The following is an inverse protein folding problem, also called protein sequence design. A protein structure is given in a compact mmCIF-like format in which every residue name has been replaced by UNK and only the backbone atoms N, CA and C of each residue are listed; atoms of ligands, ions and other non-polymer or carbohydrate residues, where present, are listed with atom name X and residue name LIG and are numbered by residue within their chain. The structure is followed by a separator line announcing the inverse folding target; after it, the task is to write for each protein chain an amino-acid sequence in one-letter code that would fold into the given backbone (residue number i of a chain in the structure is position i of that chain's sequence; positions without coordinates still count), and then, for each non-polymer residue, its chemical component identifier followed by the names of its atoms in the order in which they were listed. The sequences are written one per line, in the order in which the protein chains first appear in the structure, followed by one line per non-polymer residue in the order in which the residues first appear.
data_IF_722162428331
#
_entry.id   IF_722162428331
#
_cell.length_a   1.000
_cell.length_b   1.000
_cell.length_c   1.000
_cell.angle_alpha   90.00
_cell.angle_beta   90.00
_cell.angle_gamma   90.00
#
_symmetry.space_group_name_H-M   'P 1'
#
loop_
_entity.id
_entity.type
_entity.pdbx_description
1 polymer ?
#
# COMPACT_ATOMS: atom_id res chain seq x y z
N UNK A 1 -10.36 -18.42 -5.53
CA UNK A 1 -9.31 -19.50 -5.14
C UNK A 1 -9.29 -19.74 -3.78
N UNK A 2 -8.58 -20.88 -2.92
CA UNK A 2 -8.10 -20.77 -1.30
C UNK A 2 -6.60 -20.76 -1.92
N UNK A 3 -5.73 -19.53 -1.23
CA UNK A 3 -4.54 -19.56 -0.95
C UNK A 3 -4.12 -18.26 -1.70
N UNK A 4 -5.18 -17.06 -1.85
CA UNK A 4 -4.68 -15.57 -2.45
C UNK A 4 -3.97 -15.08 -1.07
N UNK A 5 -2.64 -14.10 -1.55
CA UNK A 5 -2.59 -13.42 -0.40
C UNK A 5 -3.77 -12.31 0.11
N UNK A 6 -4.53 -12.04 -0.08
CA UNK A 6 -5.81 -11.43 0.35
C UNK A 6 -6.47 -11.88 1.11
N UNK A 7 -6.78 -13.61 1.18
CA UNK A 7 -7.25 -14.41 2.12
C UNK A 7 -6.49 -14.66 3.64
N UNK A 8 -5.31 -14.13 3.81
CA UNK A 8 -4.03 -14.03 4.75
C UNK A 8 -4.26 -12.99 5.17
N UNK A 9 -3.53 -11.89 4.19
CA UNK A 9 -3.20 -10.46 5.15
C UNK A 9 -4.09 -9.39 5.16
N UNK A 10 -5.31 -9.16 4.44
CA UNK A 10 -6.43 -8.73 4.32
C UNK A 10 -6.73 -8.28 5.46
N UNK A 11 -7.54 -6.84 5.73
CA UNK A 11 -8.02 -6.36 6.59
C UNK A 11 -9.56 -7.57 7.15
N UNK A 12 -10.03 -7.80 6.40
CA UNK A 12 -11.21 -8.66 6.25
C UNK A 12 -10.34 -10.26 6.52
N UNK A 13 -9.71 -10.80 6.51
CA UNK A 13 -9.04 -11.83 6.86
C UNK A 13 -8.66 -12.05 8.51
N UNK A 14 -7.90 -10.98 9.02
CA UNK A 14 -7.70 -10.79 9.92
C UNK A 14 -8.77 -10.92 11.05
N UNK A 15 -9.91 -9.82 10.47
CA UNK A 15 -11.16 -10.14 11.12
C UNK A 15 -11.99 -11.07 11.55
N UNK A 16 -11.83 -12.30 10.23
CA UNK A 16 -12.47 -13.53 10.35
C UNK A 16 -11.52 -14.17 11.36
N UNK A 17 -10.59 -14.20 11.15
CA UNK A 17 -9.34 -14.89 12.17
C UNK A 17 -9.59 -14.43 13.61
N UNK A 18 -9.57 -13.30 14.16
CA UNK A 18 -10.06 -12.86 15.16
C UNK A 18 -11.21 -12.95 15.95
N UNK A 19 -12.76 -13.49 14.75
CA UNK A 19 -13.41 -13.98 15.33
C UNK A 19 -13.38 -15.06 15.65
N UNK A 20 -12.84 -16.61 15.24
CA UNK A 20 -12.53 -17.39 15.23
C UNK A 20 -11.90 -17.93 16.56
N UNK A 21 -10.95 -16.89 16.82
CA UNK A 21 -9.74 -16.97 17.95
C UNK A 21 -10.70 -16.61 19.07
N UNK A 22 -11.77 -15.64 19.05
CA UNK A 22 -12.44 -15.23 19.83
C UNK A 22 -13.70 -16.37 20.58
N UNK A 23 -14.06 -16.92 19.22
CA UNK A 23 -14.91 -17.92 19.30
C UNK A 23 -14.59 -19.16 19.99
N UNK A 24 -13.10 -19.76 19.80
CA UNK A 24 -12.38 -20.59 20.13
C UNK A 24 -12.18 -20.80 21.26
N UNK A 25 -11.72 -19.12 22.25
CA UNK A 25 -11.50 -19.26 23.67
C UNK A 25 -9.60 -19.08 23.28
N UNK A 26 -9.52 -19.17 22.49
CA UNK A 26 -7.64 -18.97 22.01
C UNK A 26 -6.68 -17.95 22.54
N UNK A 27 -7.87 -16.56 22.67
CA UNK A 27 -7.14 -15.39 22.75
C UNK A 27 -8.37 -14.62 24.08
N UNK A 28 -7.62 -14.92 25.49
CA UNK A 28 -7.80 -14.02 26.07
C UNK A 28 -8.54 -12.52 26.17
N UNK A 29 -7.74 -11.38 25.07
CA UNK A 29 -7.78 -10.50 24.65
C UNK A 29 -8.83 -10.55 24.08
N UNK A 30 -9.14 -11.16 22.84
CA UNK A 30 -10.28 -11.23 21.76
C UNK A 30 -11.83 -11.40 21.97
N UNK A 31 -11.60 -12.38 23.04
CA UNK A 31 -12.93 -12.84 23.99
C UNK A 31 -13.45 -11.82 24.44
N UNK A 32 -12.70 -10.82 25.81
CA UNK A 32 -12.90 -9.69 26.09
C UNK A 32 -13.19 -8.70 25.21
N UNK A 33 -12.26 -8.56 24.08
CA UNK A 33 -12.88 -7.66 23.26
C UNK A 33 -14.54 -8.14 22.26
N UNK A 34 -14.76 -8.95 21.81
CA UNK A 34 -15.63 -9.16 21.28
C UNK A 34 -16.72 -9.34 22.77
N UNK A 35 -16.78 -9.52 24.03
CA UNK A 35 -17.69 -9.25 24.98
C UNK A 35 -18.33 -7.28 24.74
N UNK A 36 -17.56 -6.56 24.77
CA UNK A 36 -17.10 -5.58 24.65
C UNK A 36 -18.36 -4.66 23.56
N UNK A 37 -17.71 -5.24 22.26
CA UNK A 37 -18.44 -4.62 21.52
C UNK A 37 -18.85 -5.35 19.96
N UNK A 38 -19.31 -6.85 20.58
CA UNK A 38 -19.64 -7.91 19.88
C UNK A 38 -18.87 -8.84 18.83
N UNK A 39 -18.85 -9.78 18.88
CA UNK A 39 -18.14 -10.53 18.04
C UNK A 39 -18.20 -10.58 16.69
N UNK A 40 -19.32 -10.28 16.11
CA UNK A 40 -18.95 -9.68 15.00
C UNK A 40 -18.46 -8.47 14.34
N UNK A 41 -18.55 -7.82 15.42
CA UNK A 41 -17.66 -6.13 15.12
C UNK A 41 -16.37 -6.21 15.05
N UNK A 42 -15.57 -7.70 15.53
CA UNK A 42 -14.03 -7.31 15.75
C UNK A 42 -13.44 -7.17 14.57
N UNK A 43 -12.43 -6.83 14.46
CA UNK A 43 -11.74 -6.11 12.84
C UNK A 43 -10.38 -6.51 13.23
N UNK A 44 -9.39 -6.61 12.28
CA UNK A 44 -8.19 -6.43 12.08
C UNK A 44 -7.32 -5.25 13.24
N UNK A 45 -7.59 -4.14 13.64
CA UNK A 45 -7.69 -3.35 14.17
C UNK A 45 -7.23 -3.98 15.81
N UNK A 46 -8.56 -4.19 16.20
CA UNK A 46 -8.15 -5.25 17.47
C UNK A 46 -7.40 -6.40 17.65
N UNK A 47 -7.19 -7.08 16.15
CA UNK A 47 -5.88 -8.15 15.98
C UNK A 47 -4.71 -7.33 16.72
N UNK A 48 -4.46 -6.26 15.97
CA UNK A 48 -3.07 -5.62 15.69
C UNK A 48 -3.12 -4.93 17.36
N UNK A 49 -4.02 -3.89 18.26
CA UNK A 49 -4.28 -3.38 19.59
C UNK A 49 -4.17 -4.99 20.36
N UNK A 50 -4.26 -6.06 20.01
CA UNK A 50 -4.32 -7.26 20.98
C UNK A 50 -2.76 -7.61 20.95
N UNK A 51 -1.99 -7.64 19.71
CA UNK A 51 -0.91 -7.79 19.71
C UNK A 51 0.37 -6.50 20.45
N UNK A 52 -0.11 -5.68 20.39
CA UNK A 52 0.70 -4.61 21.36
C UNK A 52 0.62 -4.90 22.55
N UNK A 53 -0.71 -5.62 22.94
CA UNK A 53 -0.98 -5.70 24.13
C UNK A 53 -0.15 -7.44 24.83
N UNK A 54 0.97 -8.12 24.00
CA UNK A 54 1.41 -8.66 23.84
C UNK A 54 0.22 -10.71 24.44
N UNK A 55 -0.91 -10.39 23.60
CA UNK A 55 -1.48 -11.43 23.61
C UNK A 55 -1.12 -12.12 22.35
N UNK A 56 -1.01 -13.96 22.43
CA UNK A 56 -0.03 -14.63 22.13
C UNK A 56 -0.82 -14.81 20.50
N UNK A 57 -2.31 -15.12 20.73
CA UNK A 57 -2.50 -15.72 19.17
C UNK A 57 -3.24 -14.41 18.26
N UNK A 58 -2.96 -13.29 19.17
CA UNK A 58 -3.15 -12.06 18.16
C UNK A 58 -1.91 -11.59 17.49
N UNK A 59 -0.95 -12.15 18.37
CA UNK A 59 1.18 -11.86 17.76
C UNK A 59 0.75 -13.24 16.53
N UNK A 60 0.51 -14.15 17.11
CA UNK A 60 0.45 -15.17 15.88
C UNK A 60 -0.34 -14.99 14.35
N UNK A 61 -1.35 -14.13 15.07
CA UNK A 61 -2.47 -14.03 13.23
C UNK A 61 -1.46 -12.70 12.78
N UNK A 62 -1.18 -11.77 13.02
CA UNK A 62 -0.29 -10.74 12.61
C UNK A 62 1.28 -11.25 11.93
N UNK A 63 1.67 -12.21 12.72
CA UNK A 63 2.88 -12.89 12.06
C UNK A 63 2.48 -13.69 11.06
N UNK A 64 1.60 -14.17 10.85
CA UNK A 64 0.93 -15.08 9.74
C UNK A 64 0.69 -13.97 8.37
N UNK A 65 -0.04 -12.73 8.60
CA UNK A 65 -0.06 -11.53 7.61
C UNK A 65 1.35 -11.18 7.46
N UNK A 66 2.41 -11.06 7.78
CA UNK A 66 3.31 -10.17 7.45
C UNK A 66 4.29 -11.22 7.34
N UNK A 67 4.12 -12.42 7.32
CA UNK A 67 4.91 -13.75 6.62
C UNK A 67 4.33 -13.75 5.20
N UNK A 68 3.04 -13.66 5.24
CA UNK A 68 2.34 -13.54 3.85
C UNK A 68 2.73 -12.52 2.70
N UNK A 69 2.82 -11.34 3.24
CA UNK A 69 2.97 -10.30 2.74
C UNK A 69 4.79 -10.32 1.95
N UNK A 70 5.37 -10.54 2.67
CA UNK A 70 7.17 -11.01 2.82
C UNK A 70 7.40 -11.84 1.82
N UNK A 71 6.92 -13.06 1.51
CA UNK A 71 6.82 -14.12 0.91
C UNK A 71 6.35 -13.35 -0.49
N UNK A 72 5.18 -12.59 -0.53
CA UNK A 72 4.75 -12.02 -2.00
C UNK A 72 5.49 -11.18 -2.53
N UNK A 73 6.21 -10.47 -2.00
CA UNK A 73 7.16 -9.16 -2.12
C UNK A 73 8.64 -9.42 -2.39
N UNK A 74 8.92 -10.86 -1.89
CA UNK A 74 10.30 -11.78 -2.58
C UNK A 74 9.61 -12.19 -4.18
N UNK A 75 8.95 -12.92 -4.15
CA UNK A 75 7.69 -13.07 -5.54
C UNK A 75 8.32 -12.12 -6.95
N UNK A 76 7.73 -10.72 -6.54
CA UNK A 76 7.52 -9.55 -6.97
C UNK A 76 9.06 -9.15 -7.13
N UNK A 77 10.14 -8.85 -6.15
CA UNK A 77 11.11 -8.85 -6.49
C UNK A 77 12.07 -9.32 -7.86
N UNK A 78 11.84 -10.90 -7.48
CA UNK A 78 12.14 -11.60 -8.37
C UNK A 78 11.68 -11.85 -9.89
N UNK A 79 10.35 -11.50 -9.87
CA UNK A 79 9.41 -11.30 -11.02
C UNK A 79 10.02 -9.86 -11.81
N UNK A 80 9.55 -8.70 -11.02
CA UNK A 80 9.62 -7.78 -11.60
C UNK A 80 11.02 -6.55 -11.46
N UNK A 81 11.75 -7.31 -10.70
CA UNK A 81 12.93 -6.23 -10.13
C UNK A 81 12.71 -5.11 -10.71
N UNK A 82 11.80 -4.68 -9.43
CA UNK A 82 11.36 -2.90 -9.38
C UNK A 82 12.06 -1.91 -8.16
N UNK A 83 12.15 -0.70 -8.56
CA UNK A 83 13.10 -0.16 -7.96
C UNK A 83 12.18 0.20 -6.62
N UNK A 84 11.18 0.30 -6.21
CA UNK A 84 10.16 0.39 -5.12
C UNK A 84 9.01 -0.64 -4.74
N UNK A 85 8.91 -0.78 -3.55
CA UNK A 85 7.53 -1.68 -3.10
C UNK A 85 6.98 -0.93 -1.92
N UNK A 86 5.90 -0.18 -2.60
CA UNK A 86 5.20 0.60 -1.48
C UNK A 86 3.76 -0.22 -0.86
N UNK A 87 3.91 -0.64 0.46
CA UNK A 87 3.43 -1.44 1.37
C UNK A 87 2.26 -0.63 1.98
N UNK A 88 0.87 -0.42 1.19
CA UNK A 88 0.01 0.41 1.78
C UNK A 88 -1.26 -0.49 2.50
N UNK A 89 -2.42 0.39 3.27
CA UNK A 89 -3.35 -0.04 3.91
C UNK A 89 -3.29 0.29 5.23
N UNK A 90 -4.24 0.51 6.01
CA UNK A 90 -4.43 1.13 7.22
C UNK A 90 -3.52 0.56 8.04
N UNK A 91 -3.99 -1.08 8.13
CA UNK A 91 -3.12 -2.08 9.20
C UNK A 91 -1.53 -1.48 9.11
N UNK A 92 -1.03 -1.82 7.79
CA UNK A 92 0.54 -1.39 6.91
C UNK A 92 0.72 -0.31 8.07
N UNK A 93 -0.21 0.63 7.60
CA UNK A 93 0.10 2.08 7.86
C UNK A 93 0.58 2.29 9.38
N UNK A 94 -0.21 1.52 10.28
CA UNK A 94 -0.22 1.46 11.84
C UNK A 94 0.89 0.88 12.30
N UNK A 95 1.20 -0.27 11.66
CA UNK A 95 2.12 -0.63 12.08
C UNK A 95 3.48 -0.66 11.74
N UNK A 96 3.78 0.35 10.51
CA UNK A 96 5.19 1.05 9.96
C UNK A 96 6.27 -0.09 10.23
N UNK A 97 7.41 0.40 10.82
CA UNK A 97 8.25 -0.75 10.59
C UNK A 97 7.97 -2.60 11.59
N UNK A 98 7.37 -2.52 12.08
CA UNK A 98 7.11 -3.98 12.69
C UNK A 98 6.50 -4.66 11.07
N UNK A 99 5.68 -3.92 10.42
CA UNK A 99 5.33 -4.67 9.00
C UNK A 99 6.40 -4.52 7.70
N UNK A 100 7.09 -3.20 7.72
CA UNK A 100 8.23 -3.36 6.71
C UNK A 100 9.69 -4.03 6.85
N UNK A 101 10.14 -4.24 8.41
CA UNK A 101 11.34 -4.94 8.60
C UNK A 101 11.31 -6.06 7.95
N UNK A 102 10.07 -7.32 8.42
CA UNK A 102 10.12 -8.64 7.89
C UNK A 102 10.08 -8.90 6.82
N UNK A 103 9.49 -7.92 5.71
CA UNK A 103 9.55 -7.92 4.60
C UNK A 103 11.30 -7.33 3.79
N UNK A 104 11.39 -6.62 4.11
CA UNK A 104 12.87 -6.20 3.92
C UNK A 104 14.06 -7.46 4.33
N UNK A 105 14.37 -7.98 5.24
CA UNK A 105 14.61 -9.30 5.78
C UNK A 105 14.52 -9.97 5.33
N UNK A 106 13.40 -10.88 4.64
CA UNK A 106 12.88 -11.96 3.44
C UNK A 106 13.28 -11.63 1.77
N UNK A 107 13.39 -10.46 1.99
CA UNK A 107 13.79 -9.69 0.01
C UNK A 107 15.27 -9.84 0.38
N UNK A 108 15.97 -9.53 1.32
CA UNK A 108 17.54 -9.87 1.83
C UNK A 108 18.16 -10.77 1.53
N UNK A 109 17.03 -11.77 2.34
CA UNK A 109 17.66 -13.77 2.38
C UNK A 109 17.24 -14.24 1.35
N UNK A 110 16.29 -14.41 0.91
CA UNK A 110 15.72 -14.78 -0.46
C UNK A 110 15.06 -14.62 -2.11
N UNK A 111 15.44 -13.15 -1.86
CA UNK A 111 15.32 -12.78 -3.38
C UNK A 111 17.26 -12.72 -4.07
N UNK A 112 16.75 -12.78 -5.23
CA UNK A 112 17.83 -12.89 -6.26
C UNK A 112 18.86 -11.63 -6.03
N UNK A 113 20.10 -11.54 -5.69
CA UNK A 113 20.90 -10.83 -4.71
C UNK A 113 21.17 -9.68 -5.36
N UNK A 114 21.11 -9.60 -7.31
CA UNK A 114 20.71 -8.06 -7.92
C UNK A 114 19.70 -7.51 -7.63
N UNK A 115 18.53 -8.05 -7.80
CA UNK A 115 17.42 -7.56 -7.56
C UNK A 115 16.93 -6.63 -6.07
N UNK A 116 17.46 -7.37 -5.07
CA UNK A 116 17.03 -7.55 -3.68
C UNK A 116 18.39 -6.15 -2.99
N UNK A 117 19.33 -5.99 -4.13
CA UNK A 117 20.36 -4.37 -3.47
C UNK A 117 19.26 -3.38 -4.55
N UNK A 118 18.74 -3.74 -5.33
CA UNK A 118 18.20 -2.85 -6.15
C UNK A 118 16.57 -2.14 -5.74
N UNK A 119 16.34 -3.30 -4.86
CA UNK A 119 14.85 -2.53 -5.05
C UNK A 119 14.57 -2.08 -3.36
N UNK A 120 13.91 -0.87 -3.18
CA UNK A 120 13.50 -0.22 -1.60
C UNK A 120 12.45 -0.40 -1.21
N UNK A 121 11.95 -1.09 0.03
CA UNK A 121 10.42 -1.17 0.57
C UNK A 121 10.17 0.07 1.25
N UNK A 122 8.96 0.56 1.57
CA UNK A 122 8.42 1.97 1.78
C UNK A 122 6.92 1.83 2.26
N UNK A 123 6.42 2.32 3.31
CA UNK A 123 5.37 3.07 3.52
C UNK A 123 4.54 3.94 2.73
N UNK A 124 3.77 4.07 2.83
CA UNK A 124 2.89 5.06 1.55
C UNK A 124 2.96 6.73 2.90
N UNK A 125 3.56 7.77 1.98
CA UNK A 125 4.04 8.68 2.89
C UNK A 125 2.52 9.74 2.31
N UNK A 126 1.97 9.58 1.27
CA UNK A 126 0.27 10.62 1.48
C UNK A 126 -0.66 10.01 2.36
N UNK A 127 -0.24 9.32 3.19
CA UNK A 127 -1.13 8.76 3.80
C UNK A 127 -2.72 8.49 3.86
N UNK A 128 -3.59 9.10 4.58
CA UNK A 128 -5.15 8.84 3.94
C UNK A 128 -5.63 9.08 2.39
N UNK A 129 -5.07 9.98 1.83
CA UNK A 129 -4.84 10.94 0.62
C UNK A 129 -4.41 10.10 -0.39
N UNK A 130 -3.69 9.21 -0.02
CA UNK A 130 -3.10 8.21 -1.23
C UNK A 130 -4.30 7.89 -2.69
N UNK A 131 -5.30 7.52 -2.24
CA UNK A 131 -6.70 7.18 -3.30
C UNK A 131 -6.83 8.40 -3.96
N UNK A 132 -6.87 10.03 -3.89
CA UNK A 132 -7.37 11.01 -4.39
C UNK A 132 -6.40 11.33 -4.71
N UNK A 133 -4.95 11.30 -4.27
CA UNK A 133 -4.00 11.93 -5.01
C UNK A 133 -3.03 11.06 -6.28
N UNK A 134 -3.46 9.57 -6.13
CA UNK A 134 -3.59 8.57 -7.54
C UNK A 134 -4.54 8.56 -8.56
N UNK A 135 -5.78 9.17 -8.11
CA UNK A 135 -7.02 9.46 -8.95
C UNK A 135 -7.13 10.44 -9.57
N UNK A 136 -6.42 11.66 -9.27
CA UNK A 136 -6.16 13.02 -9.76
C UNK A 136 -5.60 13.11 -11.39
N UNK A 137 -4.14 12.18 -11.56
CA UNK A 137 -3.77 12.39 -12.45
C UNK A 137 -4.37 11.57 -13.62
N UNK A 138 -5.14 10.34 -13.16
CA UNK A 138 -6.24 9.35 -14.29
C UNK A 138 -6.84 10.62 -14.74
N UNK A 139 -7.76 11.83 -13.96
CA UNK A 139 -8.53 12.26 -14.31
C UNK A 139 -8.82 13.41 -15.01
N UNK A 140 -6.89 14.07 -14.71
CA UNK A 140 -6.64 14.84 -15.79
C UNK A 140 -6.55 14.59 -17.47
N UNK A 141 -5.71 13.24 -17.42
CA UNK A 141 -5.45 12.75 -18.33
C UNK A 141 -6.77 12.42 -19.35
N UNK A 142 -7.72 12.13 -18.85
CA UNK A 142 -9.18 11.72 -19.30
C UNK A 142 -9.33 12.90 -19.57
N UNK A 143 -9.75 14.10 -18.93
CA UNK A 143 -9.61 15.28 -19.29
C UNK A 143 -9.42 16.36 -20.18
N UNK A 144 -8.30 15.73 -20.45
CA UNK A 144 -7.46 16.45 -21.38
C UNK A 144 -7.57 15.49 -22.40
N UNK A 145 -7.67 14.63 -22.65
CA UNK A 145 -7.90 13.81 -24.21
C UNK A 145 -9.55 14.29 -24.87
N UNK A 146 -10.17 14.04 -23.46
CA UNK A 146 -11.49 14.52 -23.75
C UNK A 146 -11.82 15.92 -24.15
N UNK A 147 -10.98 16.97 -24.03
CA UNK A 147 -10.85 18.28 -24.97
C UNK A 147 -10.67 18.26 -26.17
N UNK A 148 -9.91 17.52 -26.67
CA UNK A 148 -9.55 17.24 -27.99
C UNK A 148 -10.62 16.95 -29.04
N UNK A 149 -11.39 17.90 -29.39
CA UNK A 149 -12.20 17.61 -30.72
C UNK A 149 -11.51 16.67 -31.97
N UNK A 150 -12.42 15.95 -32.51
CA UNK A 150 -11.79 14.93 -33.62
C UNK A 150 -11.98 16.18 -34.57
N UNK A 151 -10.61 17.00 -35.47
CA UNK A 151 -11.33 17.68 -36.25
C UNK A 151 -10.36 16.50 -37.47
N UNK A 152 -11.87 16.50 -38.06
CA UNK A 152 -12.05 15.85 -39.29
C UNK A 152 -11.84 16.63 -40.65
N UNK A 153 -10.84 16.07 -41.66
CA UNK A 153 -10.70 16.70 -42.93
C UNK A 153 -10.14 17.83 -43.24
N UNK A 154 -8.53 17.23 -43.72
CA UNK A 154 -8.03 17.24 -44.99
C UNK A 154 -6.38 17.54 -44.91
N UNK A 155 -5.77 16.41 -45.67
CA UNK A 155 -4.69 16.10 -46.41
C UNK A 155 -4.27 17.40 -47.35
N UNK A 156 -3.09 17.94 -47.26
CA UNK A 156 -1.94 18.29 -47.68
C UNK A 156 -1.13 19.59 -47.86
N UNK A 157 -0.39 18.59 -47.77
CA UNK A 157 1.25 19.22 -48.35
C UNK A 157 1.76 20.41 -47.17
N UNK A 158 3.18 20.61 -46.58
CA UNK A 158 4.37 21.13 -47.12
C UNK A 158 4.87 22.39 -46.18
N UNK A 159 5.91 21.50 -45.52
CA UNK A 159 7.38 22.72 -44.90
C UNK A 159 7.52 23.51 -44.22
N UNK A 160 7.52 23.21 -42.70
CA UNK A 160 8.20 24.32 -42.22
C UNK A 160 8.56 23.55 -40.67
N UNK A 161 9.85 23.63 -40.40
CA UNK A 161 10.76 23.92 -39.18
C UNK A 161 9.89 23.53 -38.19
N UNK A 162 10.74 22.73 -36.57
CA UNK A 162 9.90 22.27 -35.33
C UNK A 162 9.69 23.53 -34.46
N UNK A 163 8.59 23.10 -33.86
CA UNK A 163 7.97 24.91 -33.08
C UNK A 163 8.65 24.91 -31.77
N UNK A 164 9.12 25.66 -31.30
CA UNK A 164 9.60 26.46 -30.30
C UNK A 164 8.81 26.09 -28.80
N UNK A 165 8.50 25.32 -28.57
CA UNK A 165 7.80 25.08 -27.12
C UNK A 165 8.84 24.89 -25.78
N UNK A 166 9.74 24.83 -25.60
CA UNK A 166 10.80 24.38 -24.66
C UNK A 166 11.20 25.51 -23.56
N UNK A 167 10.75 26.81 -23.69
CA UNK A 167 11.28 27.74 -23.35
C UNK A 167 10.32 28.68 -22.09
N UNK A 168 9.34 28.19 -21.61
CA UNK A 168 7.88 28.68 -20.83
C UNK A 168 7.66 27.76 -19.13
N UNK A 169 8.68 27.42 -18.66
CA UNK A 169 8.61 26.85 -17.40
C UNK A 169 9.62 26.91 -16.37
N UNK A 170 9.74 28.13 -16.48
CA UNK A 170 11.22 28.55 -15.74
C UNK A 170 10.48 29.32 -14.19
N UNK A 171 9.40 30.09 -14.56
CA UNK A 171 8.75 30.76 -13.67
C UNK A 171 7.08 30.28 -12.99
N UNK A 172 7.49 29.27 -12.57
CA UNK A 172 6.45 29.01 -10.97
C UNK A 172 7.27 29.26 -9.83
N UNK A 173 6.97 30.29 -9.06
CA UNK A 173 7.85 30.33 -7.84
C UNK A 173 7.14 29.52 -6.69
N UNK A 174 8.00 29.05 -5.97
CA UNK A 174 7.71 28.06 -4.64
C UNK A 174 6.57 28.79 -3.77
N UNK A 175 5.30 27.86 -3.85
CA UNK A 175 4.65 28.55 -2.18
C UNK A 175 5.47 28.74 -0.80
N UNK A 176 5.28 29.44 -0.40
CA UNK A 176 6.28 29.58 1.21
C UNK A 176 5.34 28.63 1.92
N UNK A 177 5.86 27.30 2.20
CA UNK A 177 5.23 26.23 3.21
C UNK A 177 5.71 26.50 4.36
N UNK A 178 4.85 27.47 5.36
CA UNK A 178 4.78 27.91 6.63
C UNK A 178 4.96 26.00 7.53
N UNK A 179 6.17 25.97 8.12
CA UNK A 179 6.51 25.21 8.76
C UNK A 179 6.39 25.47 10.29
N UNK A 180 5.10 25.03 11.15
CA UNK A 180 5.09 25.55 12.68
C UNK A 180 6.45 24.34 13.14
N UNK A 181 7.49 25.19 13.95
CA UNK A 181 8.76 24.89 14.51
C UNK A 181 8.07 24.46 16.23
N UNK A 182 8.77 23.84 17.12
CA UNK A 182 8.27 23.24 18.23
C UNK A 182 7.51 23.92 19.08
#
# INVERSE_FOLDING_TARGET
GRGHLEAVASGRALARDARAAAAAGDSPYLVTRAALVGADRLSARDVAEGEATNDLACTMLMDQARRAVAVACVGFVNTFNPHRIIIGGTIASAQGERMLQPVRAAIATEAFGSAARRVTVLGPELGPDVSLAGAYPLVQERLSTAAHPVDETTDDAAKGSPPATAERLAQVDPMPMSVPSP
#
